data_IF_512905940904
#
_entry.id   IF_512905940904
#
_cell.length_a   1.000
_cell.length_b   1.000
_cell.length_c   1.000
_cell.angle_alpha   90.00
_cell.angle_beta   90.00
_cell.angle_gamma   90.00
#
_symmetry.space_group_name_H-M   'P 1'
#
loop_
_entity.id
_entity.type
_entity.pdbx_description
1 polymer ?
#
# COMPACT_ATOMS: atom_id res chain seq x y z
N UNK A 1 7.44 9.48 7.56
CA UNK A 1 7.55 9.11 6.16
C UNK A 1 8.66 7.90 5.91
N UNK A 2 9.82 8.24 6.42
CA UNK A 2 10.82 6.66 6.35
C UNK A 2 10.83 6.39 7.20
N UNK A 3 9.97 5.89 8.37
CA UNK A 3 9.34 5.10 9.24
C UNK A 3 8.62 4.00 8.06
N UNK A 4 7.71 4.79 7.87
CA UNK A 4 6.73 3.57 6.75
C UNK A 4 6.85 3.24 5.93
N UNK A 5 7.78 3.68 5.19
CA UNK A 5 8.84 2.61 3.95
C UNK A 5 9.57 1.72 4.52
N UNK A 6 10.30 1.86 5.57
CA UNK A 6 11.12 0.98 6.35
C UNK A 6 10.13 -0.18 6.90
N UNK A 7 8.53 0.08 7.21
CA UNK A 7 7.77 -0.90 8.07
C UNK A 7 7.57 -1.86 6.57
N UNK A 8 7.14 -1.49 5.73
CA UNK A 8 6.69 -1.90 4.11
C UNK A 8 7.75 -2.84 3.70
N UNK A 9 9.29 -2.22 4.37
CA UNK A 9 10.53 -3.27 3.93
C UNK A 9 11.14 -2.75 2.27
N UNK A 10 10.58 -1.72 2.13
CA UNK A 10 10.88 -1.75 0.76
C UNK A 10 11.99 -0.14 0.84
N UNK A 11 12.58 -0.05 -0.45
CA UNK A 11 13.67 0.83 -0.54
C UNK A 11 12.77 2.22 -0.68
N UNK A 12 13.22 3.18 0.03
CA UNK A 12 12.68 4.63 0.12
C UNK A 12 12.19 5.53 -1.07
N UNK A 13 13.16 4.86 -2.29
CA UNK A 13 12.88 5.67 -3.78
C UNK A 13 12.19 4.79 -4.28
N UNK A 14 11.90 3.56 -4.31
CA UNK A 14 11.11 2.52 -4.65
C UNK A 14 9.46 2.67 -4.53
N UNK A 15 9.11 3.32 -3.25
CA UNK A 15 8.22 3.70 -2.05
C UNK A 15 7.80 4.72 -3.15
N UNK A 16 8.29 5.86 -3.04
CA UNK A 16 7.65 7.23 -4.17
C UNK A 16 7.48 6.99 -4.96
N UNK A 17 8.14 6.23 -6.30
CA UNK A 17 7.80 6.15 -7.61
C UNK A 17 6.23 5.13 -7.60
N UNK A 18 5.98 4.32 -6.59
CA UNK A 18 4.82 3.83 -6.90
C UNK A 18 3.84 4.40 -6.89
N UNK A 19 3.97 5.45 -5.84
CA UNK A 19 2.70 7.04 -5.79
C UNK A 19 2.92 8.10 -7.20
N UNK A 20 3.85 7.81 -8.08
CA UNK A 20 4.47 8.70 -9.04
C UNK A 20 4.99 9.79 -8.65
N UNK A 21 5.63 10.27 -7.29
CA UNK A 21 6.57 10.87 -6.62
C UNK A 21 7.57 10.50 -7.22
N UNK A 22 8.49 11.61 -7.85
CA UNK A 22 10.16 11.42 -8.10
C UNK A 22 10.53 11.94 -6.96
N UNK A 23 11.90 10.96 -7.39
CA UNK A 23 12.47 10.82 -5.50
C UNK A 23 13.10 12.16 -5.44
N UNK A 24 13.44 13.14 -6.45
CA UNK A 24 14.23 14.17 -6.78
C UNK A 24 12.89 15.43 -6.15
N UNK A 25 11.95 15.15 -6.47
CA UNK A 25 11.09 16.18 -5.79
C UNK A 25 11.23 15.74 -4.37
N UNK A 26 10.88 14.66 -4.08
CA UNK A 26 11.23 14.37 -2.20
C UNK A 26 12.41 14.96 -1.40
N UNK A 27 13.39 14.86 -2.33
CA UNK A 27 14.77 15.13 -1.87
C UNK A 27 15.02 16.63 -1.73
N UNK A 28 14.29 16.97 -2.88
CA UNK A 28 14.57 18.85 -3.04
C UNK A 28 13.18 19.51 -1.78
N UNK A 29 11.94 19.03 -1.65
CA UNK A 29 11.52 19.39 -1.04
C UNK A 29 12.11 18.95 0.88
N UNK A 30 12.33 17.84 1.45
CA UNK A 30 13.06 17.90 2.40
C UNK A 30 14.20 18.46 2.80
N UNK A 31 15.08 18.99 2.12
CA UNK A 31 16.00 19.74 1.99
C UNK A 31 15.41 21.85 2.32
N UNK A 32 14.45 21.70 1.43
CA UNK A 32 13.90 23.14 1.83
C UNK A 32 12.84 23.27 2.94
N UNK A 33 12.58 21.83 3.51
CA UNK A 33 12.06 22.04 5.00
C UNK A 33 10.61 22.26 4.28
N UNK A 34 10.08 21.76 2.98
CA UNK A 34 9.00 21.98 2.32
C UNK A 34 7.98 21.11 2.63
N UNK A 35 6.84 21.00 3.11
CA UNK A 35 5.63 19.89 3.29
C UNK A 35 5.17 19.55 1.55
N UNK A 36 4.76 17.96 1.59
CA UNK A 36 3.97 17.64 0.85
C UNK A 36 3.20 18.27 0.56
N UNK A 37 2.68 17.82 -0.95
CA UNK A 37 1.43 18.27 -1.40
C UNK A 37 0.14 17.84 -0.83
N UNK A 38 -0.93 18.34 -0.61
CA UNK A 38 -2.49 17.52 -0.27
C UNK A 38 -2.39 16.46 -0.94
N UNK A 39 -2.01 16.33 -2.99
CA UNK A 39 -1.93 15.09 -3.18
C UNK A 39 -1.13 14.26 -2.79
N UNK A 40 0.02 14.26 -2.97
CA UNK A 40 1.07 13.20 -2.20
C UNK A 40 1.02 12.89 -1.19
N UNK A 41 0.52 13.68 -0.11
CA UNK A 41 0.34 13.12 1.39
C UNK A 41 -0.96 12.16 1.05
N UNK A 42 -1.97 12.41 0.28
CA UNK A 42 -3.46 11.57 0.65
C UNK A 42 -2.96 10.27 0.10
N UNK A 43 -1.79 10.22 -1.11
CA UNK A 43 -1.36 8.78 -2.03
C UNK A 43 -0.86 8.00 -0.87
N UNK A 44 0.36 8.47 0.22
CA UNK A 44 1.24 8.06 0.97
C UNK A 44 -0.06 7.61 1.85
N UNK A 45 -1.18 8.32 2.40
CA UNK A 45 -2.08 7.88 3.78
C UNK A 45 -3.07 6.86 3.14
N UNK A 46 -3.43 6.89 1.66
CA UNK A 46 -4.03 5.48 1.27
C UNK A 46 -3.37 4.64 1.43
N UNK A 47 -2.33 4.31 1.53
CA UNK A 47 -1.29 3.16 1.51
C UNK A 47 -1.64 2.35 3.01
N UNK A 48 -1.25 3.73 4.18
CA UNK A 48 -1.60 3.33 5.27
C UNK A 48 -3.33 2.83 5.33
N UNK A 49 -3.96 3.28 4.76
CA UNK A 49 -5.32 2.78 5.04
C UNK A 49 -5.22 1.32 5.08
N UNK A 50 -4.77 1.20 3.26
CA UNK A 50 -4.62 -0.49 3.31
C UNK A 50 -3.84 -1.08 4.31
N UNK A 51 -2.93 -1.11 4.60
CA UNK A 51 -2.15 -1.69 5.78
C UNK A 51 -3.39 -1.90 6.87
N UNK A 52 -4.24 -0.76 7.29
CA UNK A 52 -5.09 -1.10 8.52
C UNK A 52 -6.05 -2.08 7.89
N UNK A 53 -6.36 -1.79 6.77
CA UNK A 53 -7.50 -2.87 6.08
C UNK A 53 -7.22 -4.21 6.39
N UNK A 54 -6.00 -4.32 5.69
CA UNK A 54 -5.41 -5.99 6.35
C UNK A 54 -5.12 -5.90 7.34
N UNK A 55 -4.71 -5.43 8.23
CA UNK A 55 -5.06 -6.03 10.06
C UNK A 55 -6.62 -6.52 10.51
N UNK A 56 -7.43 -5.33 10.22
CA UNK A 56 -8.58 -5.56 10.09
C UNK A 56 -9.55 -7.29 10.02
N UNK A 57 -8.71 -7.56 8.58
CA UNK A 57 -9.00 -8.61 7.58
C UNK A 57 -8.55 -9.82 8.48
N UNK A 58 -7.41 -9.47 8.92
CA UNK A 58 -7.14 -10.43 10.08
C UNK A 58 -7.30 -11.07 11.36
N UNK A 59 -8.06 -9.74 12.06
CA UNK A 59 -8.96 -9.54 13.27
C UNK A 59 -9.97 -10.09 12.86
N UNK A 60 -10.79 -9.97 11.47
CA UNK A 60 -12.17 -10.56 11.64
C UNK A 60 -12.11 -12.35 11.31
N UNK A 61 -10.88 -12.82 10.80
CA UNK A 61 -10.78 -14.41 10.41
C UNK A 61 -10.70 -15.18 11.84
N UNK A 62 -10.60 -14.43 13.21
CA UNK A 62 -10.61 -15.29 14.23
C UNK A 62 -9.69 -16.26 14.29
N UNK A 63 -8.22 -16.30 13.85
CA UNK A 63 -6.96 -17.69 13.93
C UNK A 63 -6.04 -16.83 14.67
N UNK A 64 -5.98 -16.77 16.35
CA UNK A 64 -4.80 -16.04 17.04
C UNK A 64 -3.68 -16.34 17.06
N UNK A 65 -3.08 -17.73 15.68
CA UNK A 65 -1.99 -18.06 15.65
C UNK A 65 -1.35 -17.46 14.62
N UNK A 66 -2.24 -17.25 13.61
CA UNK A 66 -1.93 -16.23 12.41
C UNK A 66 -1.60 -15.11 12.74
N UNK A 67 -2.51 -14.37 13.82
CA UNK A 67 -1.96 -13.01 13.97
C UNK A 67 -1.18 -12.78 14.25
N UNK A 68 -0.21 -13.80 15.34
CA UNK A 68 0.65 -13.43 16.46
C UNK A 68 2.20 -12.74 15.69
N UNK A 69 2.25 -13.30 14.96
CA UNK A 69 3.66 -12.89 13.45
C UNK A 69 3.29 -12.54 12.43
N UNK A 70 2.04 -12.36 11.97
CA UNK A 70 2.04 -11.72 10.38
C UNK A 70 2.27 -10.06 10.91
N UNK A 71 3.36 -9.90 9.71
CA UNK A 71 3.51 -8.13 9.18
C UNK A 71 2.85 -7.89 8.10
N UNK A 72 1.86 -7.13 8.49
CA UNK A 72 0.69 -6.81 7.51
C UNK A 72 1.33 -5.54 6.64
N UNK A 73 2.30 -4.40 7.13
CA UNK A 73 2.92 -3.68 6.34
C UNK A 73 3.88 -4.54 4.95
N UNK A 74 4.53 -6.04 5.10
CA UNK A 74 5.40 -6.06 4.18
C UNK A 74 4.56 -7.12 3.80
N UNK A 75 3.28 -7.99 4.28
CA UNK A 75 2.33 -8.81 3.67
C UNK A 75 2.36 -8.25 2.44
N UNK A 76 1.53 -6.68 2.76
CA UNK A 76 1.34 -6.37 1.48
C UNK A 76 2.03 -5.43 0.74
N UNK A 77 3.08 -5.15 0.69
CA UNK A 77 4.38 -4.68 -0.11
C UNK A 77 4.61 -5.91 -1.40
N UNK A 78 4.58 -7.24 -0.46
CA UNK A 78 4.63 -8.05 -1.46
C UNK A 78 3.61 -8.40 -2.25
N UNK A 79 2.14 -8.25 -1.84
CA UNK A 79 1.42 -8.48 -2.40
C UNK A 79 0.32 -7.92 -3.40
N UNK A 80 0.73 -6.58 -3.47
CA UNK A 80 0.32 -5.64 -4.32
C UNK A 80 1.87 -5.80 -5.64
N UNK A 81 2.99 -6.34 -5.75
CA UNK A 81 3.94 -6.80 -6.46
C UNK A 81 3.12 -8.14 -7.17
N UNK A 82 2.59 -8.49 -7.07
CA UNK A 82 1.62 -10.00 -7.83
C UNK A 82 0.67 -9.59 -8.44
N UNK A 83 1.13 -10.50 -9.73
CA UNK A 83 -0.20 -10.39 -10.96
C UNK A 83 -1.60 -10.67 -10.25
N UNK A 84 -2.44 -10.47 -10.35
CA UNK A 84 -4.11 -10.08 -9.88
C UNK A 84 -4.76 -10.80 -10.97
N UNK A 85 -5.17 -11.82 -11.22
CA UNK A 85 -5.94 -12.07 -12.84
C UNK A 85 -7.24 -11.37 -12.43
N UNK A 86 -8.19 -10.70 -11.18
CA UNK A 86 -9.02 -9.61 -11.37
C UNK A 86 -8.82 -8.70 -12.40
N UNK A 87 -7.03 -7.92 -11.91
CA UNK A 87 -6.82 -7.06 -12.64
C UNK A 87 -6.32 -6.96 -14.42
N UNK A 88 -6.29 -8.23 -15.17
CA UNK A 88 -6.27 -8.53 -15.85
C UNK A 88 -4.52 -9.09 -16.11
N UNK A 89 -3.70 -9.88 -15.21
CA UNK A 89 -2.77 -9.90 -14.64
C UNK A 89 -1.87 -9.06 -14.39
N UNK A 90 -2.59 -7.88 -14.24
CA UNK A 90 -1.47 -6.69 -13.73
C UNK A 90 -1.16 -6.62 -12.40
N UNK A 91 -0.39 -6.00 -12.11
CA UNK A 91 0.43 -5.96 -10.12
C UNK A 91 -0.95 -4.77 -10.12
N UNK A 92 -1.31 -4.97 -8.44
CA UNK A 92 -2.11 -3.79 -8.10
C UNK A 92 -1.28 -2.49 -7.63
N UNK A 93 0.19 -2.58 -6.99
CA UNK A 93 1.38 -1.29 -7.22
C UNK A 93 0.64 -0.60 -8.75
N UNK A 94 0.47 -1.10 -9.57
CA UNK A 94 0.54 -0.26 -10.68
C UNK A 94 -0.70 0.72 -10.83
N UNK A 95 -1.62 0.56 -9.69
CA UNK A 95 -2.49 1.39 -9.57
C UNK A 95 -2.46 2.44 -8.21
N UNK A 96 -1.63 2.28 -7.54
CA UNK A 96 -1.24 3.03 -6.48
C UNK A 96 -0.87 4.81 -6.64
N UNK A 97 -0.91 5.40 -8.31
CA UNK A 97 -0.49 6.36 -7.98
C UNK A 97 -1.76 7.64 -8.17
N UNK A 98 -2.87 7.03 -7.89
CA UNK A 98 -3.96 7.45 -8.21
C UNK A 98 -5.40 7.32 -6.78
N UNK A 99 -5.98 8.29 -6.46
CA UNK A 99 -6.70 7.55 -5.36
C UNK A 99 -8.10 6.91 -5.61
N UNK A 100 -8.58 6.94 -7.25
CA UNK A 100 -9.17 5.80 -7.71
C UNK A 100 -8.59 4.39 -7.86
N UNK A 101 -7.44 4.34 -8.30
CA UNK A 101 -7.01 3.39 -7.89
C UNK A 101 -6.41 2.19 -7.13
N UNK A 102 -6.17 3.28 -5.71
CA UNK A 102 -6.14 2.75 -4.57
C UNK A 102 -7.54 2.32 -3.41
N UNK A 103 -8.63 3.22 -4.12
CA UNK A 103 -9.92 1.93 -4.09
C UNK A 103 -10.52 1.16 -4.49
N UNK A 104 -9.99 0.78 -6.01
CA UNK A 104 -9.93 -0.50 -6.52
C UNK A 104 -9.06 -1.22 -5.71
N UNK A 105 -7.85 -1.34 -5.36
CA UNK A 105 -6.53 -1.85 -4.59
C UNK A 105 -7.41 -2.32 -3.22
N UNK A 106 -8.62 -1.29 -2.53
CA UNK A 106 -8.65 -1.69 -1.05
C UNK A 106 -10.21 -2.77 -1.31
N UNK A 107 -11.37 -2.58 -2.75
CA UNK A 107 -11.97 -3.37 -2.60
C UNK A 107 -11.52 -4.88 -3.16
N UNK A 108 -10.18 -5.11 -3.76
CA UNK A 108 -9.73 -6.41 -4.52
C UNK A 108 -9.37 -6.96 -2.95
N UNK A 109 -8.95 -6.51 -2.28
CA UNK A 109 -8.58 -6.86 -0.77
C UNK A 109 -9.98 -7.21 -0.04
N UNK A 110 -10.85 -6.61 -0.11
CA UNK A 110 -11.99 -6.77 0.63
C UNK A 110 -12.86 -8.04 0.12
N UNK A 111 -12.62 -8.47 -1.05
CA UNK A 111 -12.68 -9.57 -2.20
C UNK A 111 -12.15 -10.61 -1.82
N UNK A 112 -10.74 -10.91 -1.30
CA UNK A 112 -10.22 -11.83 -1.01
C UNK A 112 -10.77 -12.39 0.34
N UNK A 113 -10.80 -11.43 1.31
CA UNK A 113 -11.33 -11.81 2.95
C UNK A 113 -12.61 -12.30 2.79
N UNK A 114 -14.12 -12.27 1.85
CA UNK A 114 -14.90 -12.96 1.46
C UNK A 114 -14.94 -14.28 0.74
N UNK A 115 -13.94 -14.52 0.12
CA UNK A 115 -14.00 -15.61 -0.55
C UNK A 115 -14.79 -15.50 -2.05
N UNK A 116 -14.89 -14.08 -2.26
CA UNK A 116 -15.53 -13.40 -3.29
C UNK A 116 -14.90 -13.16 -4.17
N UNK A 117 -13.99 -13.83 -5.18
CA UNK A 117 -13.34 -14.43 -5.97
C UNK A 117 -14.16 -15.48 -7.12
N UNK A 118 -14.29 -15.27 -8.14
CA UNK A 118 -14.53 -16.67 -8.64
C UNK A 118 -14.09 -18.16 -9.20
#
# INVERSE_FOLDING_TARGET
>A
MKAFAADLGIPQDRFFRMFGIAQATVTRKALKQQAMSVDESAKIVGMAKLVGQVETMLEQSGDPELMRDFDAPKWLARWIEEPSPALGDKRPAEYMDTIEGQEMVSRLLSMMQTGAYA
#
